data_IF_321008237195
#
_entry.id   IF_321008237195
#
_cell.length_a   1.000
_cell.length_b   1.000
_cell.length_c   1.000
_cell.angle_alpha   90.00
_cell.angle_beta   90.00
_cell.angle_gamma   90.00
#
_symmetry.space_group_name_H-M   'P 1'
#
loop_
_entity.id
_entity.type
_entity.pdbx_description
1 polymer ?
#
# COMPACT_ATOMS: atom_id res chain seq x y z
N UNK A 1 44.84 81.16 -9.98
CA UNK A 1 43.65 80.95 -11.00
C UNK A 1 43.28 79.76 -10.30
N UNK A 2 42.23 79.06 -9.27
CA UNK A 2 41.65 78.02 -9.26
C UNK A 2 40.11 78.10 -10.33
N UNK A 3 40.40 76.39 -11.08
CA UNK A 3 39.20 76.14 -11.48
C UNK A 3 38.78 74.71 -10.75
N UNK A 4 37.41 74.32 -10.64
CA UNK A 4 36.97 73.13 -9.98
C UNK A 4 36.58 72.14 -10.51
N UNK A 5 35.88 70.88 -10.18
CA UNK A 5 35.26 69.98 -10.09
C UNK A 5 34.94 69.49 -11.80
N UNK A 6 34.57 68.35 -11.96
CA UNK A 6 33.86 67.06 -10.61
C UNK A 6 34.60 65.40 -10.94
N UNK A 7 34.29 65.04 -10.01
CA UNK A 7 34.53 63.32 -9.85
C UNK A 7 33.58 62.53 -10.33
N UNK A 8 33.80 61.57 -10.78
CA UNK A 8 32.71 60.26 -11.04
C UNK A 8 33.55 59.00 -11.00
N UNK A 9 32.82 58.43 -10.01
CA UNK A 9 32.94 56.86 -9.06
C UNK A 9 32.26 56.04 -10.63
N UNK A 10 33.25 55.03 -10.43
CA UNK A 10 33.18 53.77 -11.30
C UNK A 10 33.05 52.92 -10.00
N UNK A 11 31.98 52.52 -10.12
CA UNK A 11 31.81 50.89 -9.38
C UNK A 11 31.73 49.97 -10.29
N UNK A 12 32.92 49.33 -10.06
CA UNK A 12 33.63 47.62 -11.31
C UNK A 12 32.18 46.85 -10.58
N UNK A 13 31.36 46.22 -11.50
CA UNK A 13 30.22 45.96 -11.28
C UNK A 13 30.62 44.20 -12.02
N UNK A 14 31.62 43.39 -11.81
CA UNK A 14 31.53 41.79 -12.01
C UNK A 14 30.51 41.04 -12.52
N UNK A 15 29.71 41.29 -13.41
CA UNK A 15 28.91 40.25 -14.36
C UNK A 15 29.50 39.01 -14.45
N UNK A 16 29.13 37.92 -13.34
CA UNK A 16 29.20 36.85 -13.45
C UNK A 16 27.60 36.32 -13.68
N UNK A 17 28.07 35.95 -15.24
CA UNK A 17 27.12 35.09 -15.80
C UNK A 17 26.83 33.74 -15.32
N UNK A 18 25.55 33.96 -14.77
CA UNK A 18 25.36 32.55 -13.75
C UNK A 18 24.33 31.75 -14.89
N UNK A 19 24.85 31.21 -15.32
CA UNK A 19 24.36 29.69 -16.06
C UNK A 19 23.27 29.20 -14.93
N UNK A 20 22.16 29.14 -15.23
CA UNK A 20 21.05 28.55 -14.69
C UNK A 20 21.11 26.95 -15.01
N UNK A 21 21.94 26.43 -13.84
CA UNK A 21 21.47 24.75 -13.92
C UNK A 21 19.89 25.03 -13.87
N UNK A 22 19.44 23.81 -14.12
CA UNK A 22 18.25 22.93 -13.73
C UNK A 22 18.11 22.87 -12.11
N UNK A 23 17.02 23.12 -11.72
CA UNK A 23 17.43 23.73 -10.23
C UNK A 23 17.62 22.31 -9.64
N UNK A 24 18.30 22.38 -8.87
CA UNK A 24 18.64 21.47 -7.55
C UNK A 24 17.32 21.39 -6.84
N UNK A 25 16.66 19.85 -7.26
CA UNK A 25 15.82 19.86 -5.96
C UNK A 25 16.25 19.06 -5.15
N UNK A 26 16.15 20.02 -3.90
CA UNK A 26 17.04 19.92 -2.27
C UNK A 26 15.79 19.02 -2.06
N UNK A 27 16.46 17.41 -1.87
CA UNK A 27 16.27 16.01 -1.14
C UNK A 27 16.75 15.58 -0.87
N UNK A 28 16.75 14.58 0.20
CA UNK A 28 17.91 13.27 0.24
C UNK A 28 17.52 12.10 -1.07
N UNK A 29 18.63 11.69 -2.08
CA UNK A 29 18.74 11.19 -3.33
C UNK A 29 19.09 9.97 -3.01
N UNK A 30 19.04 8.70 -3.51
CA UNK A 30 19.47 6.99 -3.63
C UNK A 30 19.51 6.96 -5.13
N UNK A 31 20.81 6.76 -4.91
CA UNK A 31 20.99 5.98 -6.73
C UNK A 31 19.93 4.73 -7.11
N UNK A 32 19.42 4.39 -8.36
CA UNK A 32 18.63 3.28 -8.86
C UNK A 32 19.53 1.86 -8.79
N UNK A 33 20.74 2.11 -8.72
CA UNK A 33 21.84 1.04 -8.93
C UNK A 33 22.44 0.70 -7.51
N UNK A 34 22.20 1.59 -6.61
CA UNK A 34 22.27 1.49 -4.99
C UNK A 34 20.85 0.21 -4.36
N UNK A 35 20.15 0.29 -5.02
CA UNK A 35 19.38 -0.39 -4.32
C UNK A 35 19.43 -1.83 -5.02
N UNK A 36 18.66 -2.92 -3.79
CA UNK A 36 18.70 -4.30 -4.51
C UNK A 36 17.73 -4.75 -5.27
N UNK A 37 17.26 -5.71 -6.12
CA UNK A 37 17.08 -6.10 -6.82
C UNK A 37 15.46 -6.08 -7.24
N UNK A 38 14.78 -6.48 -5.77
CA UNK A 38 13.66 -6.47 -5.52
C UNK A 38 12.99 -4.89 -5.38
N UNK A 39 13.93 -4.17 -4.89
CA UNK A 39 13.79 -2.79 -4.47
C UNK A 39 13.23 -2.28 -6.02
N UNK A 40 14.73 -2.22 -6.83
CA UNK A 40 14.15 -1.67 -8.17
C UNK A 40 13.47 -2.04 -9.25
N UNK A 41 12.95 -3.48 -8.82
CA UNK A 41 11.68 -3.86 -9.56
C UNK A 41 10.54 -3.36 -9.08
N UNK A 42 10.75 -3.49 -7.70
CA UNK A 42 9.28 -2.64 -6.96
C UNK A 42 9.44 -0.84 -7.75
N UNK A 43 10.52 -0.19 -7.56
CA UNK A 43 10.19 0.80 -8.17
C UNK A 43 9.91 1.25 -9.42
N UNK A 44 10.72 0.49 -10.28
CA UNK A 44 10.20 0.08 -11.54
C UNK A 44 8.43 -0.03 -12.05
N UNK A 45 7.99 -0.96 -10.90
CA UNK A 45 6.09 -1.13 -11.20
C UNK A 45 5.72 0.11 -10.84
N UNK A 46 6.29 1.18 -9.98
CA UNK A 46 5.33 2.51 -9.14
C UNK A 46 5.63 3.63 -10.38
N UNK A 47 6.82 3.57 -11.40
CA UNK A 47 6.80 4.28 -12.17
C UNK A 47 5.24 5.00 -12.69
N UNK A 48 4.80 5.61 -12.71
CA UNK A 48 3.50 6.13 -13.40
C UNK A 48 2.03 5.33 -12.74
N UNK A 49 2.34 4.60 -11.80
CA UNK A 49 1.21 3.81 -11.01
C UNK A 49 1.89 3.59 -9.68
N UNK A 50 0.94 3.42 -9.00
CA UNK A 50 1.57 2.92 -7.00
C UNK A 50 1.31 1.32 -7.16
N UNK A 51 2.24 0.52 -6.75
CA UNK A 51 2.79 -0.63 -5.79
C UNK A 51 2.80 -0.85 -4.66
N UNK A 52 1.78 -2.31 -4.54
CA UNK A 52 2.32 -2.72 -2.88
C UNK A 52 3.24 -2.84 -2.80
N UNK A 53 4.30 -3.14 -1.83
CA UNK A 53 5.53 -3.82 -1.38
C UNK A 53 5.17 -4.88 -0.49
N UNK A 54 5.16 -5.94 -1.54
CA UNK A 54 4.95 -6.89 -0.30
C UNK A 54 6.42 -7.71 -0.62
N UNK A 55 7.22 -8.31 0.58
CA UNK A 55 8.37 -8.57 0.90
C UNK A 55 9.67 -7.96 0.58
N UNK A 56 9.12 -6.25 0.08
CA UNK A 56 10.38 -5.74 -0.18
C UNK A 56 11.12 -4.72 0.64
N UNK A 57 12.76 -4.31 1.26
CA UNK A 57 12.85 -3.03 2.28
C UNK A 57 12.06 -1.95 1.43
N UNK A 58 10.87 -0.90 2.42
CA UNK A 58 10.95 0.46 1.90
C UNK A 58 11.70 1.08 2.61
N UNK A 59 12.42 0.50 3.52
CA UNK A 59 13.78 1.90 3.58
C UNK A 59 14.22 2.61 3.08
N UNK A 60 15.05 2.44 1.84
CA UNK A 60 15.18 3.49 0.76
C UNK A 60 14.36 4.65 0.44
N UNK A 61 13.48 4.08 0.04
CA UNK A 61 11.98 5.00 -0.04
C UNK A 61 11.43 5.93 1.08
N UNK A 62 11.63 5.25 2.14
CA UNK A 62 11.46 6.67 3.42
C UNK A 62 12.40 6.85 3.90
N UNK A 63 13.68 7.19 3.66
CA UNK A 63 14.82 7.53 3.68
C UNK A 63 15.17 8.31 2.84
N UNK A 64 14.80 8.56 1.61
CA UNK A 64 15.12 9.07 0.64
C UNK A 64 13.82 10.20 -0.06
N UNK A 65 14.25 11.48 -0.06
CA UNK A 65 12.89 12.05 -1.01
C UNK A 65 12.62 11.26 -2.49
N UNK A 66 14.01 10.63 -2.61
CA UNK A 66 13.94 10.72 -4.71
C UNK A 66 14.75 9.58 -4.91
N UNK A 67 14.71 9.11 -6.35
CA UNK A 67 15.79 7.68 -6.51
C UNK A 67 15.69 8.43 -8.01
N UNK A 68 17.07 8.44 -8.45
CA UNK A 68 17.53 8.95 -9.84
C UNK A 68 17.90 7.60 -10.56
N UNK A 69 16.76 7.75 -11.65
CA UNK A 69 16.69 6.44 -12.78
C UNK A 69 16.98 6.84 -13.88
N UNK A 70 17.76 6.42 -14.57
CA UNK A 70 18.23 6.71 -15.99
C UNK A 70 18.37 8.31 -16.60
N UNK A 71 19.05 8.78 -15.61
CA UNK A 71 19.31 10.42 -15.80
C UNK A 71 18.12 11.05 -15.44
N UNK A 72 17.24 10.29 -14.57
CA UNK A 72 15.91 11.32 -14.28
C UNK A 72 15.63 11.12 -13.03
N UNK A 73 14.84 12.11 -12.40
CA UNK A 73 14.74 12.19 -10.75
C UNK A 73 13.31 11.66 -10.58
N UNK A 74 13.06 11.05 -9.84
CA UNK A 74 11.94 10.25 -9.44
C UNK A 74 11.48 10.68 -7.80
N UNK A 75 10.39 11.48 -7.71
CA UNK A 75 9.81 11.60 -5.78
C UNK A 75 9.54 10.53 -5.46
N UNK A 76 9.68 9.85 -4.35
CA UNK A 76 9.32 8.57 -3.95
C UNK A 76 8.20 8.92 -2.64
N UNK A 77 7.78 8.20 -2.53
CA UNK A 77 6.99 7.88 -1.03
C UNK A 77 6.57 6.81 -0.66
N UNK A 78 5.94 6.07 0.36
CA UNK A 78 5.48 5.17 0.98
C UNK A 78 4.56 5.17 2.12
N UNK A 79 3.57 5.26 1.36
CA UNK A 79 1.92 5.17 2.33
C UNK A 79 2.05 3.54 3.29
N UNK A 80 1.17 3.73 4.44
CA UNK A 80 1.01 2.93 5.19
C UNK A 80 -0.40 2.93 5.33
N UNK A 81 -0.93 1.19 4.56
CA UNK A 81 -2.78 0.73 5.02
C UNK A 81 -2.92 -0.20 5.68
N UNK A 82 -3.84 0.44 6.26
CA UNK A 82 -4.29 -1.31 6.82
C UNK A 82 -5.91 -1.83 6.41
N UNK A 83 -5.61 -2.80 6.51
CA UNK A 83 -6.86 -3.82 6.24
C UNK A 83 -7.07 -4.80 6.70
N UNK A 84 -8.33 -5.16 7.40
CA UNK A 84 -8.82 -6.17 7.78
C UNK A 84 -8.47 -7.66 7.00
N UNK A 85 -8.17 -8.62 7.74
CA UNK A 85 -8.37 -10.17 7.46
C UNK A 85 -8.77 -10.83 8.55
N UNK A 86 -9.59 -11.92 7.16
CA UNK A 86 -10.73 -13.21 8.41
C UNK A 86 -10.38 -14.10 8.13
N UNK A 87 -10.20 -14.96 8.68
CA UNK A 87 -10.16 -16.58 8.42
C UNK A 87 -11.77 -17.08 8.57
N UNK A 88 -12.28 -17.53 8.30
CA UNK A 88 -13.49 -18.65 8.68
C UNK A 88 -13.33 -19.98 9.00
N UNK A 89 -13.32 -20.51 10.30
CA UNK A 89 -12.98 -21.59 10.59
C UNK A 89 -14.81 -22.43 10.79
N UNK A 90 -14.61 -23.64 10.10
CA UNK A 90 -16.15 -24.48 9.71
C UNK A 90 -16.01 -25.44 10.62
N UNK A 91 -16.38 -26.48 12.03
CA UNK A 91 -16.49 -27.22 12.24
C UNK A 91 -18.05 -27.86 12.72
N UNK A 92 -18.11 -29.36 12.51
CA UNK A 92 -19.73 -30.13 12.93
C UNK A 92 -19.58 -29.74 14.19
N UNK A 93 -20.49 -29.34 14.33
CA UNK A 93 -21.05 -29.83 15.57
C UNK A 93 -23.05 -29.42 15.80
N UNK A 94 -23.58 -29.94 16.66
CA UNK A 94 -24.92 -30.21 16.88
C UNK A 94 -25.55 -28.58 17.85
N UNK A 95 -26.34 -27.48 16.93
CA UNK A 95 -26.82 -26.49 17.27
C UNK A 95 -27.92 -26.45 18.45
N UNK A 96 -27.78 -25.88 19.57
CA UNK A 96 -29.03 -25.35 20.41
C UNK A 96 -30.12 -25.09 19.31
N UNK A 97 -31.27 -25.69 20.23
CA UNK A 97 -32.67 -25.06 20.12
C UNK A 97 -32.75 -23.89 19.87
N UNK A 98 -32.09 -22.81 19.91
CA UNK A 98 -32.39 -21.58 19.81
C UNK A 98 -31.18 -20.83 19.07
N UNK A 99 -30.04 -22.14 18.51
CA UNK A 99 -29.19 -21.16 17.70
C UNK A 99 -30.03 -20.59 16.08
N UNK A 100 -29.56 -19.42 15.64
CA UNK A 100 -29.50 -19.14 14.30
C UNK A 100 -28.63 -20.46 13.30
N UNK A 101 -29.51 -20.78 12.65
CA UNK A 101 -28.90 -22.18 11.75
C UNK A 101 -29.93 -21.60 10.43
N UNK A 102 -28.47 -21.45 9.20
CA UNK A 102 -29.26 -21.13 7.82
C UNK A 102 -28.36 -21.69 6.99
N UNK A 103 -29.22 -21.88 5.75
CA UNK A 103 -28.13 -23.03 4.64
C UNK A 103 -27.54 -22.39 3.59
N UNK A 104 -26.26 -22.78 3.27
CA UNK A 104 -24.92 -22.35 2.90
C UNK A 104 -25.79 -21.37 1.31
N UNK A 105 -26.80 -22.42 1.11
CA UNK A 105 -27.00 -22.20 -0.34
C UNK A 105 -28.26 -20.91 0.08
N UNK A 106 -28.22 -20.12 0.91
CA UNK A 106 -29.04 -19.37 1.13
C UNK A 106 -28.38 -18.18 1.68
N UNK A 107 -27.27 -18.04 1.51
CA UNK A 107 -25.87 -16.89 1.75
C UNK A 107 -25.20 -16.49 0.24
N UNK A 108 -25.45 -14.47 0.34
CA UNK A 108 -25.29 -14.54 -0.85
C UNK A 108 -24.06 -14.89 -1.45
N UNK A 109 -24.01 -14.72 -2.80
CA UNK A 109 -22.78 -15.67 -3.58
C UNK A 109 -21.63 -15.28 -3.51
N UNK A 110 -20.79 -14.47 -3.31
CA UNK A 110 -20.08 -13.67 -3.00
C UNK A 110 -19.47 -14.05 -1.11
N UNK A 111 -20.05 -14.76 -0.21
CA UNK A 111 -20.08 -15.27 0.79
C UNK A 111 -20.26 -16.68 0.90
N UNK A 112 -20.73 -17.27 -0.32
CA UNK A 112 -21.18 -18.69 0.08
C UNK A 112 -20.44 -19.30 -0.66
N UNK A 113 -19.42 -19.11 -1.62
CA UNK A 113 -18.60 -19.87 -1.97
C UNK A 113 -17.11 -19.79 -0.93
N UNK A 114 -17.05 -18.84 -0.37
CA UNK A 114 -16.21 -18.73 0.83
C UNK A 114 -16.62 -19.65 1.93
N UNK A 115 -17.44 -19.94 2.35
CA UNK A 115 -18.27 -20.45 3.65
C UNK A 115 -18.53 -21.84 3.19
N UNK A 116 -19.05 -21.71 1.93
CA UNK A 116 -18.43 -23.75 1.72
C UNK A 116 -17.27 -24.37 1.61
N UNK A 117 -16.18 -23.61 1.26
CA UNK A 117 -14.98 -23.79 1.08
C UNK A 117 -14.56 -23.93 2.32
N UNK A 118 -15.18 -23.19 3.54
CA UNK A 118 -14.30 -23.31 4.79
C UNK A 118 -15.13 -24.18 5.32
N UNK A 119 -16.53 -24.90 5.12
CA UNK A 119 -16.94 -26.08 5.38
C UNK A 119 -16.53 -27.44 5.09
N UNK A 120 -16.25 -27.56 3.57
CA UNK A 120 -15.25 -28.56 3.22
C UNK A 120 -13.83 -28.79 3.42
N UNK A 121 -13.32 -27.75 3.20
CA UNK A 121 -11.94 -27.76 3.92
C UNK A 121 -11.11 -27.68 5.13
N UNK A 122 -12.29 -27.08 6.03
CA UNK A 122 -12.19 -26.76 7.74
C UNK A 122 -11.88 -25.60 8.07
N UNK A 123 -11.54 -24.62 6.86
CA UNK A 123 -10.77 -24.04 6.97
C UNK A 123 -11.03 -22.11 5.61
N UNK A 124 -11.22 -21.34 5.74
CA UNK A 124 -10.93 -20.80 4.38
C UNK A 124 -10.53 -18.80 4.74
N UNK A 125 -9.12 -18.82 4.33
CA UNK A 125 -9.51 -17.13 4.08
C UNK A 125 -9.27 -16.62 3.17
N UNK A 126 -9.73 -15.70 4.26
CA UNK A 126 -10.14 -14.25 2.74
C UNK A 126 -8.94 -13.40 2.42
N UNK A 127 -8.42 -13.37 0.97
CA UNK A 127 -7.87 -12.24 0.81
C UNK A 127 -7.71 -10.73 1.41
N UNK A 128 -6.64 -10.17 2.62
CA UNK A 128 -6.72 -8.98 2.66
C UNK A 128 -7.05 -7.88 2.21
N UNK A 129 -8.17 -7.45 2.51
CA UNK A 129 -8.78 -5.94 2.44
C UNK A 129 -10.11 -6.51 1.58
N UNK A 130 -10.56 -7.70 1.30
CA UNK A 130 -11.43 -8.47 0.53
C UNK A 130 -12.86 -7.82 1.17
N UNK A 131 -12.61 -7.66 2.81
CA UNK A 131 -14.12 -6.84 3.14
C UNK A 131 -13.45 -5.92 3.88
N UNK A 132 -14.33 -4.68 4.19
CA UNK A 132 -14.01 -3.74 4.98
C UNK A 132 -14.23 -4.10 6.29
N UNK A 133 -15.44 -4.73 6.64
CA UNK A 133 -15.81 -5.55 7.90
C UNK A 133 -16.61 -6.70 7.47
N UNK A 134 -16.35 -7.64 8.94
CA UNK A 134 -16.70 -8.94 8.75
C UNK A 134 -18.39 -8.53 7.83
N UNK A 135 -18.99 -9.63 6.70
CA UNK A 135 -20.08 -9.46 6.15
C UNK A 135 -20.94 -9.95 6.99
N UNK A 136 -22.35 -8.60 6.84
CA UNK A 136 -23.35 -8.85 7.44
C UNK A 136 -24.11 -10.32 8.00
N UNK A 137 -24.24 -11.25 6.81
CA UNK A 137 -24.93 -12.38 6.94
C UNK A 137 -23.72 -13.93 7.90
N UNK A 138 -22.52 -13.10 8.15
CA UNK A 138 -21.99 -13.75 8.84
C UNK A 138 -21.78 -13.15 10.23
N UNK A 139 -22.01 -12.52 10.37
CA UNK A 139 -22.27 -11.22 12.12
C UNK A 139 -23.35 -12.02 12.52
N UNK A 140 -24.23 -12.66 11.86
CA UNK A 140 -25.65 -12.89 12.54
C UNK A 140 -25.89 -14.39 12.44
N UNK A 141 -24.90 -14.90 12.15
CA UNK A 141 -25.12 -17.05 11.92
C UNK A 141 -23.81 -17.56 12.49
N UNK A 142 -24.30 -17.97 13.86
CA UNK A 142 -23.48 -19.09 14.23
C UNK A 142 -23.53 -20.62 13.79
N UNK A 143 -24.67 -20.88 13.23
CA UNK A 143 -24.03 -22.37 12.20
C UNK A 143 -24.89 -22.29 11.22
N UNK A 144 -24.27 -22.70 10.15
CA UNK A 144 -24.61 -23.36 8.90
C UNK A 144 -25.22 -24.36 8.61
N UNK A 145 -26.05 -24.60 7.32
CA UNK A 145 -25.98 -26.14 6.89
C UNK A 145 -25.87 -26.21 5.42
N UNK A 146 -25.07 -27.52 5.67
CA UNK A 146 -24.68 -28.01 4.06
C UNK A 146 -24.69 -29.56 4.01
N UNK A 147 -25.13 -30.01 3.19
CA UNK A 147 -25.64 -31.46 3.09
C UNK A 147 -26.51 -31.62 3.87
N UNK A 148 -26.06 -33.18 4.49
CA UNK A 148 -26.69 -33.41 6.47
C UNK A 148 -26.44 -33.05 7.62
N UNK A 149 -25.56 -32.33 7.50
CA UNK A 149 -24.51 -32.13 8.49
C UNK A 149 -24.97 -30.71 9.12
N UNK A 150 -24.85 -29.97 10.47
CA UNK A 150 -24.90 -28.53 10.65
C UNK A 150 -23.26 -28.51 10.73
N UNK A 151 -22.66 -27.19 10.48
CA UNK A 151 -21.31 -26.15 11.11
C UNK A 151 -21.59 -25.33 11.98
N UNK A 152 -20.38 -25.40 13.02
CA UNK A 152 -20.51 -23.84 13.74
C UNK A 152 -19.13 -23.04 12.96
N UNK A 153 -19.52 -22.06 12.79
CA UNK A 153 -18.49 -21.02 12.09
C UNK A 153 -18.06 -20.25 12.88
N UNK A 154 -16.64 -20.01 13.24
CA UNK A 154 -15.99 -19.09 14.10
C UNK A 154 -15.02 -18.48 13.04
N UNK A 155 -14.60 -17.27 13.39
CA UNK A 155 -13.53 -16.45 13.04
C UNK A 155 -11.97 -15.70 13.30
N UNK A 156 -11.14 -15.50 13.00
CA UNK A 156 -10.12 -15.43 13.23
C UNK A 156 -10.26 -14.19 12.55
N UNK A 157 -10.12 -12.91 13.31
CA UNK A 157 -9.91 -11.22 12.93
C UNK A 157 -8.80 -10.89 13.10
N UNK A 158 -7.98 -10.47 11.36
CA UNK A 158 -7.19 -9.61 12.37
C UNK A 158 -6.63 -8.87 11.31
N UNK A 159 -5.66 -7.63 11.81
CA UNK A 159 -5.23 -6.36 10.82
C UNK A 159 -3.96 -6.94 10.16
N UNK A 160 -3.98 -6.41 8.64
CA UNK A 160 -2.53 -6.88 7.55
C UNK A 160 -2.39 -5.26 7.13
N UNK A 161 -0.96 -4.84 7.72
CA UNK A 161 -0.68 -3.58 7.36
C UNK A 161 -0.24 -4.53 5.80
N UNK A 162 -0.29 -3.12 5.10
CA UNK A 162 -0.25 -2.92 3.82
C UNK A 162 1.15 -1.72 3.46
N UNK A 163 2.10 -1.77 2.12
CA UNK A 163 2.93 -0.59 2.31
C UNK A 163 2.57 -0.28 0.90
N UNK A 164 2.08 1.16 0.68
CA UNK A 164 2.47 1.32 -1.13
C UNK A 164 3.37 2.41 -1.38
N UNK A 165 4.37 2.53 -2.54
CA UNK A 165 5.36 3.22 -2.96
C UNK A 165 4.84 3.85 -4.04
N UNK A 166 5.01 4.78 -4.16
CA UNK A 166 4.78 5.58 -5.44
C UNK A 166 5.92 6.59 -6.25
N UNK A 167 6.00 6.15 -7.31
CA UNK A 167 7.19 6.92 -7.98
C UNK A 167 6.82 8.11 -8.99
N UNK A 168 6.70 9.30 -8.91
CA UNK A 168 6.60 10.25 -9.95
C UNK A 168 7.90 11.27 -10.12
N UNK A 169 7.72 11.00 -11.82
CA UNK A 169 8.76 12.32 -12.50
C UNK A 169 8.57 13.66 -12.26
N UNK A 170 9.74 14.19 -11.57
CA UNK A 170 9.86 15.52 -11.26
C UNK A 170 10.63 16.20 -12.21
N UNK A 171 11.46 15.53 -12.84
CA UNK A 171 12.31 16.32 -13.61
C UNK A 171 12.79 15.42 -15.76
#
# INVERSE_FOLDING_TARGET
>A
MRKPVPAVAVVLLLLLAGCSAPGVIEGDTVAYDDLDESQQDAFRDAIGSNTTLTGVDAAPFRNHDYVRYEGKQYRVGVSRSWSASYTIEASPDDPSEDATVRAVEELPPDIRDEVRTAVTEGSYYAPVGKWDALPEPLNEVDYVRYGNETYELSYVVGDAVSRTLTAERVE
#
